data_IF_309631091921
#
_entry.id   IF_309631091921
#
_cell.length_a   1.000
_cell.length_b   1.000
_cell.length_c   1.000
_cell.angle_alpha   90.00
_cell.angle_beta   90.00
_cell.angle_gamma   90.00
#
_symmetry.space_group_name_H-M   'P 1'
#
loop_
_entity.id
_entity.type
_entity.pdbx_description
1 polymer ?
#
# COMPACT_ATOMS: atom_id res chain seq x y z
N UNK A 1 25.42 -54.48 -29.21
CA UNK A 1 24.29 -55.83 -29.01
C UNK A 1 24.90 -57.20 -28.83
N UNK A 2 25.49 -58.19 -30.06
CA UNK A 2 26.24 -59.07 -30.26
C UNK A 2 27.11 -59.66 -29.20
N UNK A 3 28.05 -58.59 -28.16
CA UNK A 3 29.13 -59.18 -27.22
C UNK A 3 28.23 -59.14 -26.04
N UNK A 4 27.17 -58.63 -25.78
CA UNK A 4 26.59 -58.69 -24.60
C UNK A 4 25.84 -59.94 -24.16
N UNK A 5 25.42 -60.23 -25.49
CA UNK A 5 24.16 -61.69 -25.64
C UNK A 5 25.34 -62.88 -25.13
N UNK A 6 26.69 -62.81 -26.00
CA UNK A 6 27.81 -63.68 -25.91
C UNK A 6 28.29 -63.93 -24.90
N UNK A 7 28.33 -62.78 -23.82
CA UNK A 7 28.68 -62.98 -22.38
C UNK A 7 27.91 -63.44 -21.65
N UNK A 8 26.41 -62.98 -21.33
CA UNK A 8 25.26 -63.52 -20.64
C UNK A 8 24.79 -64.96 -20.78
N UNK A 9 25.57 -65.92 -22.01
CA UNK A 9 25.36 -67.05 -21.98
C UNK A 9 26.13 -68.10 -21.61
N UNK A 10 27.52 -67.55 -21.37
CA UNK A 10 28.33 -68.04 -20.37
C UNK A 10 28.65 -67.89 -19.18
N UNK A 11 27.63 -67.49 -18.48
CA UNK A 11 27.58 -66.81 -17.14
C UNK A 11 26.74 -68.05 -16.48
N UNK A 12 27.29 -68.62 -14.97
CA UNK A 12 26.48 -69.89 -14.62
C UNK A 12 25.26 -69.04 -14.19
N UNK A 13 24.19 -70.40 -14.14
CA UNK A 13 22.76 -69.83 -13.89
C UNK A 13 22.27 -69.47 -12.45
N UNK A 14 23.75 -69.40 -11.17
CA UNK A 14 23.44 -68.19 -10.09
C UNK A 14 23.90 -66.52 -10.52
N UNK A 15 24.55 -66.96 -11.35
CA UNK A 15 25.21 -65.45 -11.69
C UNK A 15 23.77 -64.40 -12.69
N UNK A 16 23.30 -65.12 -13.41
CA UNK A 16 22.04 -64.78 -14.70
C UNK A 16 20.96 -64.32 -13.46
N UNK A 17 20.56 -65.73 -12.51
CA UNK A 17 19.46 -64.93 -11.39
C UNK A 17 19.93 -63.94 -10.61
N UNK A 18 21.01 -63.78 -10.34
CA UNK A 18 21.83 -62.59 -9.56
C UNK A 18 21.65 -61.14 -10.24
N UNK A 19 22.27 -61.13 -11.35
CA UNK A 19 21.77 -60.01 -12.62
C UNK A 19 20.59 -59.34 -12.61
N UNK A 20 19.60 -60.69 -12.89
CA UNK A 20 17.95 -60.06 -13.25
C UNK A 20 17.51 -59.96 -12.03
N UNK A 21 18.07 -60.33 -10.95
CA UNK A 21 17.42 -59.92 -9.60
C UNK A 21 18.02 -58.37 -8.95
N UNK A 22 19.23 -57.86 -9.74
CA UNK A 22 19.52 -56.98 -9.49
C UNK A 22 19.36 -55.73 -10.38
N UNK A 23 19.28 -56.49 -11.61
CA UNK A 23 18.39 -55.56 -12.69
C UNK A 23 16.62 -54.57 -11.87
N UNK A 24 15.74 -56.14 -12.01
CA UNK A 24 14.55 -55.67 -11.08
C UNK A 24 14.33 -55.01 -10.24
N UNK A 25 15.56 -54.90 -9.15
CA UNK A 25 15.83 -53.84 -8.12
C UNK A 25 15.93 -52.64 -8.55
N UNK A 26 16.76 -52.66 -9.40
CA UNK A 26 17.21 -51.19 -10.17
C UNK A 26 16.59 -50.40 -10.49
N UNK A 27 15.52 -51.04 -11.47
CA UNK A 27 14.29 -50.78 -12.46
C UNK A 27 13.16 -49.83 -10.88
N UNK A 28 13.05 -51.21 -9.88
CA UNK A 28 11.72 -50.36 -9.15
C UNK A 28 12.73 -49.67 -8.01
N UNK A 29 13.93 -48.70 -7.93
CA UNK A 29 14.32 -48.32 -7.10
C UNK A 29 14.43 -46.93 -8.07
N UNK A 30 14.31 -47.00 -9.35
CA UNK A 30 14.60 -45.47 -9.91
C UNK A 30 13.21 -45.38 -10.51
N UNK A 31 11.97 -46.42 -10.54
CA UNK A 31 10.76 -46.04 -10.73
C UNK A 31 10.10 -45.18 -9.11
N UNK A 32 10.08 -45.93 -7.94
CA UNK A 32 10.14 -45.39 -6.86
C UNK A 32 10.64 -43.75 -6.74
N UNK A 33 11.74 -43.74 -7.05
CA UNK A 33 12.87 -42.22 -6.73
C UNK A 33 12.41 -41.28 -7.62
N UNK A 34 11.66 -41.61 -9.00
CA UNK A 34 11.05 -41.02 -9.85
C UNK A 34 9.70 -40.45 -9.44
N UNK A 35 8.64 -41.03 -8.85
CA UNK A 35 7.35 -41.29 -7.91
C UNK A 35 7.41 -39.99 -7.22
N UNK A 36 8.81 -40.36 -5.90
CA UNK A 36 8.94 -39.55 -4.98
C UNK A 36 9.02 -38.15 -5.14
N UNK A 37 10.38 -38.39 -6.42
CA UNK A 37 10.86 -36.59 -6.74
C UNK A 37 9.35 -35.89 -7.26
N UNK A 38 8.45 -36.67 -8.04
CA UNK A 38 7.12 -35.89 -8.88
C UNK A 38 5.96 -35.56 -7.38
N UNK A 39 6.00 -36.65 -6.50
CA UNK A 39 5.44 -36.20 -5.01
C UNK A 39 5.72 -35.08 -4.74
N UNK A 40 6.91 -34.97 -4.16
CA UNK A 40 7.33 -34.08 -3.15
C UNK A 40 7.36 -32.88 -3.77
N UNK A 41 8.22 -32.65 -5.14
CA UNK A 41 7.78 -31.29 -6.30
C UNK A 41 6.72 -30.93 -6.20
N UNK A 42 5.45 -31.60 -6.46
CA UNK A 42 3.95 -31.31 -6.49
C UNK A 42 3.85 -30.53 -5.43
N UNK A 43 4.46 -31.16 -4.35
CA UNK A 43 3.67 -30.92 -2.18
C UNK A 43 4.69 -29.59 -2.44
N UNK A 44 5.85 -29.53 -2.59
CA UNK A 44 6.50 -28.14 -2.48
C UNK A 44 6.23 -27.05 -3.14
N UNK A 45 5.65 -26.89 -4.62
CA UNK A 45 5.34 -26.23 -5.12
C UNK A 45 3.41 -25.29 -4.73
N UNK A 46 2.72 -26.62 -4.56
CA UNK A 46 1.38 -25.72 -4.21
C UNK A 46 1.48 -25.24 -2.21
N UNK A 47 2.67 -25.82 -1.71
CA UNK A 47 2.76 -25.06 -0.48
C UNK A 47 3.29 -23.59 -0.39
N UNK A 48 4.18 -23.96 -1.32
CA UNK A 48 4.78 -22.15 -2.24
C UNK A 48 3.72 -21.58 -2.18
N UNK A 49 3.03 -21.94 -2.89
CA UNK A 49 1.93 -21.28 -3.83
C UNK A 49 0.84 -20.68 -2.87
N UNK A 50 0.57 -21.21 -2.04
CA UNK A 50 -0.42 -21.09 -0.50
C UNK A 50 0.30 -20.08 0.11
N UNK A 51 1.58 -20.52 0.44
CA UNK A 51 2.62 -19.38 1.68
C UNK A 51 2.42 -18.04 0.74
N UNK A 52 2.93 -18.14 -0.42
CA UNK A 52 2.72 -16.72 -1.44
C UNK A 52 1.70 -15.85 -1.08
N UNK A 53 0.30 -16.80 -1.64
CA UNK A 53 -0.76 -16.39 -1.30
C UNK A 53 -1.43 -15.78 0.30
N UNK A 54 -1.05 -16.67 1.10
CA UNK A 54 -1.31 -16.24 2.57
C UNK A 54 -0.53 -14.90 2.59
N UNK A 55 0.97 -14.41 2.60
CA UNK A 55 1.71 -13.32 2.63
C UNK A 55 1.16 -12.27 1.93
N UNK A 56 0.77 -12.06 0.71
CA UNK A 56 -0.15 -11.50 -0.59
C UNK A 56 -1.28 -10.57 0.31
N UNK A 57 -2.26 -11.72 0.79
CA UNK A 57 -3.45 -11.47 1.40
C UNK A 57 -3.46 -10.79 2.90
N UNK A 58 -2.48 -11.03 3.53
CA UNK A 58 -2.09 -9.81 4.42
C UNK A 58 -1.51 -8.76 4.74
N UNK A 59 -0.70 -8.55 3.39
CA UNK A 59 -0.10 -7.42 3.00
C UNK A 59 -1.09 -6.38 2.17
N UNK A 60 -2.18 -7.10 1.20
CA UNK A 60 -3.39 -6.41 0.84
C UNK A 60 -4.50 -5.48 2.27
N UNK A 61 -4.44 -6.59 3.43
CA UNK A 61 -5.44 -6.21 4.32
C UNK A 61 -4.82 -5.37 4.98
N UNK A 62 -3.37 -5.13 5.19
CA UNK A 62 -2.50 -4.23 6.09
C UNK A 62 -2.34 -2.90 5.40
N UNK A 63 -2.38 -2.97 3.82
CA UNK A 63 -2.46 -2.06 3.17
C UNK A 63 -4.14 -1.19 3.20
N UNK A 64 -5.19 -1.73 3.10
CA UNK A 64 -6.39 -1.30 3.04
C UNK A 64 -6.77 -1.03 4.69
N UNK A 65 -6.21 -1.37 5.34
CA UNK A 65 -6.28 -0.72 7.17
C UNK A 65 -5.90 0.40 7.27
N UNK A 66 -4.30 0.66 6.45
CA UNK A 66 -3.81 1.93 6.85
C UNK A 66 -4.21 3.00 5.70
N UNK A 67 -4.90 3.02 4.30
CA UNK A 67 -5.89 3.87 4.03
C UNK A 67 -7.19 4.12 4.49
N UNK A 68 -7.37 3.04 5.09
CA UNK A 68 -8.87 3.26 6.05
C UNK A 68 -8.29 4.24 6.84
N UNK A 69 -7.60 3.89 7.64
CA UNK A 69 -7.04 4.78 9.18
C UNK A 69 -6.89 6.14 8.81
N UNK A 70 -6.49 6.49 7.54
CA UNK A 70 -5.80 7.26 7.27
C UNK A 70 -7.31 8.67 6.41
N UNK A 71 -8.36 7.70 5.82
CA UNK A 71 -9.82 8.42 5.17
C UNK A 71 -10.38 8.47 6.56
N UNK A 72 -10.49 8.04 7.09
CA UNK A 72 -11.08 7.65 8.58
C UNK A 72 -10.56 9.18 9.20
N UNK A 73 -9.40 9.67 9.26
CA UNK A 73 -8.92 10.97 10.09
C UNK A 73 -9.51 12.15 8.95
N UNK A 74 -9.69 11.63 7.81
CA UNK A 74 -9.81 12.89 6.56
C UNK A 74 -11.88 13.42 6.75
N UNK A 75 -12.37 11.92 7.22
CA UNK A 75 -13.87 11.88 7.24
C UNK A 75 -14.11 12.99 8.65
N UNK A 76 -13.20 12.49 9.18
CA UNK A 76 -13.06 12.83 10.88
C UNK A 76 -12.83 14.71 10.98
N UNK A 77 -11.82 15.17 10.31
CA UNK A 77 -11.20 16.54 10.06
C UNK A 77 -12.41 17.11 9.36
N UNK A 78 -12.62 17.04 8.19
CA UNK A 78 -14.16 17.64 7.20
C UNK A 78 -15.22 17.67 7.73
N UNK A 79 -15.53 16.70 8.62
CA UNK A 79 -16.95 16.78 9.38
C UNK A 79 -16.90 17.15 10.50
N UNK A 80 -15.74 18.07 10.69
CA UNK A 80 -15.60 18.75 12.43
C UNK A 80 -16.35 19.80 11.97
N UNK A 81 -17.23 20.47 13.20
CA UNK A 81 -18.20 21.64 13.47
C UNK A 81 -16.93 23.02 13.31
N UNK A 82 -15.94 22.67 14.23
CA UNK A 82 -15.13 24.16 14.18
C UNK A 82 -14.64 24.37 12.38
N UNK A 83 -14.48 23.14 11.75
CA UNK A 83 -13.84 23.38 10.47
C UNK A 83 -14.86 23.33 9.42
N UNK A 84 -16.00 23.04 9.51
CA UNK A 84 -16.97 23.86 8.77
C UNK A 84 -16.94 25.45 9.17
N UNK A 85 -17.39 25.73 10.42
CA UNK A 85 -17.59 26.70 10.98
C UNK A 85 -16.15 28.01 10.49
N UNK A 86 -15.06 27.28 10.04
CA UNK A 86 -13.91 28.20 9.49
C UNK A 86 -14.41 28.32 8.30
N UNK A 87 -14.67 27.53 7.46
CA UNK A 87 -14.41 27.16 5.84
C UNK A 87 -15.91 27.69 5.70
N UNK A 88 -17.16 27.76 6.43
CA UNK A 88 -17.94 28.55 6.08
C UNK A 88 -17.80 30.47 6.08
N UNK A 89 -17.05 30.52 6.97
CA UNK A 89 -17.06 31.97 7.28
C UNK A 89 -16.63 32.89 5.94
N UNK A 90 -17.59 34.18 5.68
CA UNK A 90 -16.91 34.81 4.65
C UNK A 90 -15.91 35.91 4.87
N UNK A 91 -15.10 35.74 6.22
CA UNK A 91 -14.00 36.66 6.51
C UNK A 91 -13.06 36.24 7.23
N UNK A 92 -11.81 35.27 7.11
CA UNK A 92 -11.43 34.90 7.66
C UNK A 92 -10.51 35.86 8.66
N UNK A 93 -10.50 36.52 8.42
CA UNK A 93 -9.75 37.54 9.07
C UNK A 93 -9.93 39.18 9.13
N UNK A 94 -10.50 39.73 10.40
CA UNK A 94 -10.92 41.16 10.84
C UNK A 94 -10.04 41.74 11.49
N UNK A 95 -9.10 42.84 11.25
CA UNK A 95 -8.56 43.22 11.96
C UNK A 95 -8.80 44.50 12.79
N UNK A 96 -10.01 43.84 13.71
CA UNK A 96 -9.73 45.03 14.67
C UNK A 96 -10.11 43.83 16.28
N UNK A 97 -9.55 44.26 17.37
CA UNK A 97 -8.71 43.38 18.23
C UNK A 97 -9.60 42.95 18.94
N UNK A 98 -10.99 42.63 18.65
CA UNK A 98 -12.27 41.84 19.36
C UNK A 98 -11.96 40.18 18.78
N UNK A 99 -11.85 40.55 17.43
CA UNK A 99 -11.86 39.08 16.45
C UNK A 99 -10.62 38.68 16.12
N UNK A 100 -9.24 39.12 17.00
CA UNK A 100 -8.12 38.63 16.48
C UNK A 100 -8.29 37.37 17.82
N UNK A 101 -8.76 37.30 19.08
CA UNK A 101 -8.79 36.32 20.08
C UNK A 101 -9.31 35.23 19.36
N UNK A 102 -10.49 35.55 18.62
CA UNK A 102 -11.56 34.58 18.49
C UNK A 102 -10.95 33.62 16.97
N UNK A 103 -10.18 34.55 16.27
CA UNK A 103 -9.07 33.95 14.89
C UNK A 103 -7.87 33.20 15.97
N UNK A 104 -7.07 33.51 17.18
CA UNK A 104 -6.06 32.52 17.55
C UNK A 104 -6.83 31.45 17.99
N UNK A 105 -7.68 31.69 18.95
CA UNK A 105 -8.94 30.28 19.44
C UNK A 105 -8.87 29.57 18.45
N UNK A 106 -9.60 29.82 17.77
CA UNK A 106 -10.09 29.06 16.31
C UNK A 106 -9.29 28.09 15.28
N UNK A 107 -8.30 28.85 15.27
CA UNK A 107 -6.99 28.31 14.95
C UNK A 107 -6.31 27.38 14.91
N UNK A 108 -6.30 27.81 16.89
CA UNK A 108 -5.34 26.86 17.54
C UNK A 108 -6.60 25.44 17.99
N UNK A 109 -7.53 25.21 17.85
CA UNK A 109 -8.58 24.43 17.69
C UNK A 109 -8.14 23.58 16.44
N UNK A 110 -8.16 24.29 14.92
CA UNK A 110 -7.93 23.16 14.07
C UNK A 110 -6.71 22.52 13.95
N UNK A 111 -6.06 23.08 14.58
CA UNK A 111 -4.46 22.94 14.51
C UNK A 111 -4.32 21.72 15.17
N UNK A 112 -5.31 21.41 16.35
CA UNK A 112 -5.24 20.17 17.53
C UNK A 112 -5.87 19.47 16.23
N UNK A 113 -7.34 19.84 15.74
CA UNK A 113 -7.67 18.99 14.78
C UNK A 113 -6.62 18.68 14.22
N UNK A 114 -6.07 19.13 13.16
CA UNK A 114 -5.63 18.71 12.33
C UNK A 114 -3.91 17.70 12.93
N UNK A 115 -3.86 17.82 13.80
CA UNK A 115 -2.86 16.94 14.88
C UNK A 115 -3.48 15.67 15.31
N UNK A 116 -4.59 15.63 15.62
CA UNK A 116 -5.09 14.58 15.80
C UNK A 116 -5.30 13.03 14.80
N UNK A 117 -5.74 14.12 13.35
CA UNK A 117 -5.62 13.29 12.41
C UNK A 117 -3.81 12.95 11.55
N UNK A 118 -3.06 13.97 12.30
CA UNK A 118 -2.01 13.70 11.60
C UNK A 118 -1.13 12.79 12.49
N UNK A 119 -0.16 11.52 11.63
CA UNK A 119 0.13 10.15 12.13
C UNK A 119 1.33 10.22 11.22
N UNK A 120 2.64 11.34 11.88
CA UNK A 120 3.55 11.71 11.96
C UNK A 120 4.12 10.28 11.16
N UNK A 121 4.36 9.16 11.20
CA UNK A 121 4.78 8.24 10.85
C UNK A 121 4.24 7.84 9.61
N UNK A 122 3.10 7.91 8.98
CA UNK A 122 2.80 8.10 7.79
C UNK A 122 2.36 9.15 6.91
N UNK A 123 2.23 10.50 7.63
CA UNK A 123 2.03 11.15 6.71
C UNK A 123 3.16 12.47 6.70
N UNK A 124 3.72 13.34 6.01
CA UNK A 124 4.53 14.37 5.86
C UNK A 124 4.02 15.60 5.88
N UNK A 125 2.88 15.57 5.91
CA UNK A 125 1.97 17.20 5.90
C UNK A 125 0.56 17.01 5.89
N UNK A 126 -0.54 17.77 6.62
CA UNK A 126 -1.18 17.85 6.07
C UNK A 126 -2.22 19.45 5.94
N UNK A 127 -2.58 19.93 5.46
CA UNK A 127 -3.46 20.69 5.18
C UNK A 127 -4.62 20.97 4.78
N UNK A 128 -5.54 22.36 5.24
CA UNK A 128 -6.47 22.55 5.31
C UNK A 128 -6.71 23.76 4.20
N UNK A 129 -7.31 23.58 3.53
CA UNK A 129 -7.52 25.05 2.90
C UNK A 129 -9.19 25.38 2.38
N UNK A 130 -9.46 26.78 2.86
CA UNK A 130 -10.66 27.25 2.30
C UNK A 130 -11.11 27.87 1.11
N UNK A 131 -12.20 27.55 0.47
CA UNK A 131 -12.43 28.53 -0.32
C UNK A 131 -12.47 30.34 -0.32
N UNK A 132 -12.53 30.46 1.01
CA UNK A 132 -12.55 31.73 1.99
C UNK A 132 -11.27 32.49 2.76
N UNK A 133 -10.58 31.35 1.77
CA UNK A 133 -8.62 32.18 1.94
C UNK A 133 -8.40 31.54 3.53
N UNK A 134 -9.37 31.16 4.16
CA UNK A 134 -8.52 30.13 5.08
C UNK A 134 -7.25 29.20 4.83
N UNK A 135 -6.18 28.88 5.62
CA UNK A 135 -5.03 28.01 5.12
C UNK A 135 -4.31 27.60 6.60
N UNK A 136 -5.02 26.72 6.70
CA UNK A 136 -4.34 26.04 8.07
C UNK A 136 -2.87 24.62 7.54
N UNK A 137 -1.79 24.82 7.89
CA UNK A 137 -1.01 23.99 7.92
C UNK A 137 -0.15 23.00 8.56
N UNK A 138 0.00 21.90 8.88
CA UNK A 138 0.69 20.82 9.51
C UNK A 138 2.05 20.19 8.94
N UNK A 139 2.93 20.83 8.37
CA UNK A 139 3.93 19.54 8.18
C UNK A 139 5.34 19.68 8.85
N UNK A 140 6.31 18.82 8.28
CA UNK A 140 7.26 18.22 8.94
C UNK A 140 8.32 19.26 8.22
N UNK A 141 8.70 20.28 8.47
CA UNK A 141 9.89 20.89 7.89
C UNK A 141 10.34 21.00 6.40
N UNK A 142 9.12 20.77 5.86
CA UNK A 142 9.21 20.78 4.31
C UNK A 142 8.57 22.08 3.65
N UNK A 143 8.86 22.67 2.78
CA UNK A 143 8.19 24.14 2.14
C UNK A 143 6.97 23.00 0.79
N UNK A 144 6.06 23.34 0.87
CA UNK A 144 5.32 22.76 0.14
C UNK A 144 4.91 23.38 -1.40
N UNK A 145 5.33 22.19 -2.04
CA UNK A 145 5.81 22.67 -3.84
C UNK A 145 4.34 22.75 -3.85
N UNK A 146 3.86 24.21 -4.56
CA UNK A 146 2.88 25.40 -4.97
C UNK A 146 2.16 24.55 -6.19
N UNK A 147 3.11 23.56 -7.24
CA UNK A 147 2.05 23.18 -8.42
C UNK A 147 1.69 21.57 -7.92
N UNK A 148 2.38 21.14 -6.32
CA UNK A 148 1.57 20.26 -5.91
C UNK A 148 0.17 20.43 -5.35
N UNK A 149 0.31 21.70 -4.82
CA UNK A 149 -0.82 22.11 -4.01
C UNK A 149 -1.99 22.35 -4.76
N UNK A 150 -1.53 22.84 -5.79
CA UNK A 150 -3.06 23.17 -6.75
C UNK A 150 -3.41 22.32 -7.65
N UNK A 151 -2.39 21.26 -8.11
CA UNK A 151 -3.00 19.98 -8.57
C UNK A 151 -4.19 18.96 -7.52
N UNK A 152 -3.41 19.46 -6.23
CA UNK A 152 -4.59 18.31 -5.02
C UNK A 152 -5.71 19.23 -5.12
N UNK A 153 -5.98 20.37 -5.73
CA UNK A 153 -7.14 21.46 -5.40
C UNK A 153 -7.77 20.71 -6.63
N UNK A 154 -7.60 20.58 -8.00
CA UNK A 154 -8.19 20.56 -9.31
C UNK A 154 -8.28 18.92 -9.50
N UNK A 155 -7.54 17.80 -8.65
CA UNK A 155 -7.99 16.72 -8.67
C UNK A 155 -9.75 16.65 -7.60
N UNK A 156 -9.46 16.90 -6.41
CA UNK A 156 -10.03 17.49 -5.19
C UNK A 156 -12.07 17.82 -5.58
N UNK A 157 -11.43 18.52 -6.57
CA UNK A 157 -13.03 19.16 -6.72
C UNK A 157 -13.70 18.48 -8.28
N UNK A 158 -12.54 17.60 -8.82
CA UNK A 158 -13.17 16.76 -10.11
C UNK A 158 -13.53 15.64 -9.54
N UNK A 159 -13.28 15.03 -8.29
CA UNK A 159 -13.65 14.06 -7.46
C UNK A 159 -14.99 14.25 -6.51
N UNK A 160 -15.68 15.53 -6.54
CA UNK A 160 -16.88 15.81 -5.99
C UNK A 160 -17.35 15.51 -4.44
N UNK A 161 -15.65 15.51 -3.90
CA UNK A 161 -16.25 15.34 -2.02
C UNK A 161 -15.85 13.92 -1.97
N UNK A 162 -15.29 12.70 -2.71
CA UNK A 162 -14.72 11.74 -2.91
C UNK A 162 -12.98 12.26 -2.37
N UNK A 163 -12.86 10.99 -1.66
CA UNK A 163 -11.18 10.82 -1.54
C UNK A 163 -10.51 10.55 -2.80
N UNK A 164 -9.16 11.07 -3.09
CA UNK A 164 -8.65 10.79 -4.32
C UNK A 164 -7.03 10.86 -3.73
N UNK A 165 -6.57 9.50 -4.88
CA UNK A 165 -5.00 9.04 -4.51
C UNK A 165 -4.12 9.82 -5.48
N UNK A 166 -3.20 10.39 -5.53
CA UNK A 166 -2.59 10.37 -6.92
C UNK A 166 -0.78 10.56 -6.31
N UNK A 167 0.08 9.52 -7.29
CA UNK A 167 1.60 9.82 -7.30
C UNK A 167 2.13 11.33 -7.49
N UNK A 168 2.80 11.79 -6.64
CA UNK A 168 3.89 12.56 -7.42
C UNK A 168 5.64 11.58 -7.18
N UNK A 169 5.63 10.98 -7.79
CA UNK A 169 6.92 10.15 -8.36
C UNK A 169 8.31 10.74 -7.74
N UNK A 170 8.76 11.79 -8.03
CA UNK A 170 9.56 12.67 -8.15
C UNK A 170 10.01 12.99 -6.46
N UNK A 171 9.36 12.98 -6.05
CA UNK A 171 9.48 13.17 -4.03
C UNK A 171 9.15 12.12 -3.16
N UNK A 172 9.14 11.08 -3.26
CA UNK A 172 9.07 9.94 -2.92
C UNK A 172 7.67 9.68 -1.74
N UNK A 173 6.63 10.73 -2.43
CA UNK A 173 5.44 11.21 -1.51
C UNK A 173 3.94 10.49 -2.24
N UNK A 174 3.48 9.97 -2.07
CA UNK A 174 2.00 9.79 -2.13
C UNK A 174 0.91 11.01 -1.80
N UNK A 175 -0.01 11.61 -2.32
CA UNK A 175 -0.91 12.47 -1.94
C UNK A 175 -2.25 12.21 -2.07
N UNK A 176 -2.77 12.24 -0.67
CA UNK A 176 -4.33 12.45 -0.70
C UNK A 176 -4.87 13.39 -0.72
N UNK A 177 -6.26 14.12 -1.28
CA UNK A 177 -7.10 14.98 -1.30
C UNK A 177 -8.38 15.20 -1.25
N UNK A 178 -9.52 15.92 -0.65
CA UNK A 178 -10.48 15.63 -0.51
C UNK A 178 -11.58 17.13 -0.46
N UNK A 179 -12.08 17.29 -1.40
CA UNK A 179 -13.21 18.13 -1.37
C UNK A 179 -14.05 17.80 0.25
N UNK A 180 -14.23 18.96 0.35
CA UNK A 180 -14.83 19.51 2.21
C UNK A 180 -16.18 19.96 1.57
N UNK A 181 -17.25 19.43 1.85
CA UNK A 181 -18.44 20.10 1.23
C UNK A 181 -18.99 21.01 2.83
N UNK A 182 -19.75 21.66 3.09
CA UNK A 182 -21.05 21.95 3.96
C UNK A 182 -21.95 21.12 3.89
N UNK A 183 -21.92 20.86 5.47
CA UNK A 183 -22.88 19.71 6.30
C UNK A 183 -24.24 19.97 5.51
N UNK A 184 -24.65 21.82 5.82
CA UNK A 184 -26.08 21.74 5.21
C UNK A 184 -26.57 21.93 4.00
N UNK A 185 -25.66 22.82 3.14
CA UNK A 185 -26.10 23.78 1.56
C UNK A 185 -25.36 22.36 0.76
N UNK A 186 -24.87 21.58 0.77
CA UNK A 186 -23.95 20.81 0.41
C UNK A 186 -23.04 21.23 -0.86
N UNK A 187 -22.54 22.58 -0.64
CA UNK A 187 -21.96 23.62 -1.12
C UNK A 187 -20.61 23.34 -1.04
N UNK A 188 -20.03 23.50 -1.67
CA UNK A 188 -18.00 23.11 -1.70
C UNK A 188 -17.48 24.19 -0.91
N UNK A 189 -16.82 24.39 0.02
CA UNK A 189 -16.13 24.78 1.16
C UNK A 189 -14.89 24.96 1.56
N UNK A 190 -14.19 24.05 0.70
CA UNK A 190 -12.57 23.67 0.87
C UNK A 190 -12.79 22.72 0.46
N UNK A 191 -11.01 22.36 0.63
CA UNK A 191 -10.09 21.13 0.37
C UNK A 191 -9.77 20.86 1.87
N UNK A 192 -9.35 19.60 1.77
CA UNK A 192 -7.92 19.30 2.79
C UNK A 192 -7.54 17.83 2.22
N UNK A 193 -6.21 18.06 2.22
CA UNK A 193 -4.95 17.59 1.55
C UNK A 193 -3.89 17.14 2.55
N UNK A 194 -3.34 15.26 1.80
CA UNK A 194 -2.18 15.27 2.87
C UNK A 194 -1.05 14.33 2.05
N UNK A 195 -0.40 14.57 2.06
CA UNK A 195 1.12 13.71 1.50
C UNK A 195 1.22 12.54 2.47
N UNK A 196 1.54 11.54 1.87
CA UNK A 196 1.43 10.09 2.68
C UNK A 196 3.22 9.82 2.14
N UNK A 197 3.74 9.18 3.33
CA UNK A 197 5.44 8.78 3.28
C UNK A 197 5.56 7.62 2.22
N UNK A 198 6.06 7.06 0.74
CA UNK A 198 6.19 5.99 0.07
C UNK A 198 7.05 5.28 0.88
N UNK A 199 7.89 5.56 1.90
CA UNK A 199 9.06 4.61 2.54
C UNK A 199 8.79 3.41 3.54
N UNK A 200 7.08 4.13 4.28
CA UNK A 200 6.27 3.44 5.18
C UNK A 200 5.66 2.34 4.20
N UNK A 201 5.17 2.52 2.94
CA UNK A 201 4.61 1.73 2.54
C UNK A 201 5.46 0.69 1.84
N UNK A 202 6.79 1.29 1.60
CA UNK A 202 8.09 0.15 1.09
C UNK A 202 8.64 -0.58 1.58
N UNK A 203 8.15 0.23 3.16
CA UNK A 203 8.99 -0.92 4.27
C UNK A 203 8.06 -2.14 4.69
N UNK A 204 6.48 -1.55 4.27
CA UNK A 204 5.57 -2.99 4.59
C UNK A 204 6.28 -4.40 3.10
N UNK A 205 5.94 -3.70 1.74
CA UNK A 205 6.62 -4.09 1.02
C UNK A 205 7.96 -5.48 1.02
N UNK A 206 8.92 -4.34 1.64
CA UNK A 206 10.15 -5.42 1.86
C UNK A 206 9.66 -6.67 2.66
N UNK A 207 8.97 -6.20 4.04
CA UNK A 207 9.35 -7.25 5.14
C UNK A 207 8.39 -8.77 4.02
N UNK A 208 7.50 -8.22 3.36
CA UNK A 208 6.53 -9.48 2.40
C UNK A 208 7.06 -9.93 1.55
N UNK A 209 8.17 -9.08 0.46
CA UNK A 209 9.18 -9.63 -0.66
C UNK A 209 10.32 -10.74 0.17
N UNK A 210 10.83 -10.05 1.25
CA UNK A 210 11.84 -11.12 2.04
C UNK A 210 11.18 -12.38 2.59
N UNK A 211 10.03 -12.39 2.90
CA UNK A 211 9.52 -13.76 3.44
C UNK A 211 9.01 -14.08 2.23
N UNK A 212 8.63 -14.42 0.56
CA UNK A 212 8.45 -14.99 -0.44
C UNK A 212 10.08 -14.94 -0.76
N UNK A 213 11.13 -13.98 -1.04
CA UNK A 213 11.90 -14.28 -1.93
C UNK A 213 11.72 -14.11 -3.28
N UNK A 214 10.83 -13.11 -3.56
CA UNK A 214 9.87 -12.46 -4.50
C UNK A 214 10.05 -11.19 -4.89
N UNK A 215 9.39 -11.33 -6.14
CA UNK A 215 9.32 -9.74 -6.27
C UNK A 215 7.95 -9.02 -6.15
N UNK A 216 8.14 -8.09 -5.49
CA UNK A 216 6.05 -7.34 -4.93
C UNK A 216 6.31 -6.07 -5.78
N UNK A 217 5.45 -5.70 -6.10
CA UNK A 217 5.11 -4.45 -7.02
C UNK A 217 3.95 -3.84 -6.33
N UNK A 218 3.71 -2.76 -6.05
CA UNK A 218 2.67 -2.06 -5.67
C UNK A 218 2.31 -0.82 -6.93
N UNK A 219 1.05 -0.99 -7.43
CA UNK A 219 0.52 -0.85 -8.65
C UNK A 219 -0.45 0.62 -8.33
N UNK A 220 -0.92 1.75 -8.82
CA UNK A 220 -1.76 2.50 -8.77
C UNK A 220 -2.54 2.02 -9.71
N UNK A 221 -3.92 2.53 -9.98
CA UNK A 221 -5.32 2.44 -11.18
C UNK A 221 -4.84 2.12 -12.36
N UNK A 222 -3.88 2.61 -13.11
CA UNK A 222 -3.27 3.16 -14.11
C UNK A 222 -2.03 1.93 -14.76
N UNK A 223 -1.60 1.47 -13.81
CA UNK A 223 -0.69 0.20 -13.72
C UNK A 223 0.57 0.54 -13.31
N UNK A 224 0.93 2.09 -13.40
CA UNK A 224 2.13 2.47 -12.64
C UNK A 224 2.41 1.57 -11.40
N UNK A 225 4.10 1.84 -11.62
CA UNK A 225 4.77 1.64 -10.33
C UNK A 225 5.20 2.12 -9.64
N UNK A 226 3.90 2.39 -8.64
CA UNK A 226 4.62 3.33 -7.01
C UNK A 226 5.61 2.90 -6.28
N UNK A 227 5.90 1.51 -5.88
CA UNK A 227 7.18 0.66 -4.82
C UNK A 227 7.55 -0.65 -5.94
N UNK A 228 8.62 -0.95 -5.93
CA UNK A 228 9.48 -1.92 -6.03
C UNK A 228 10.12 -2.44 -4.95
#
# INVERSE_FOLDING_TARGET
>A
MKYLKKWYINLSIQRKILYCTLGVALVVLLAASVSQYMSASSIVTEQTRKQSAGVVNELSVNLDHYFDMVRNSFEYIANNNTVQEELESDEPYKSDGTELYSYYSRSGQIRRLLLQGYTSIYMNDIQLYGYNGANHLLANNHEINENTAQTSCELAEQAKGRCIYYNASEEGLMYMAKQIKDSLTMKPVGILRASIKLSYLKKMTITARDSLSAHIFLLDNDKNVLIE
#
